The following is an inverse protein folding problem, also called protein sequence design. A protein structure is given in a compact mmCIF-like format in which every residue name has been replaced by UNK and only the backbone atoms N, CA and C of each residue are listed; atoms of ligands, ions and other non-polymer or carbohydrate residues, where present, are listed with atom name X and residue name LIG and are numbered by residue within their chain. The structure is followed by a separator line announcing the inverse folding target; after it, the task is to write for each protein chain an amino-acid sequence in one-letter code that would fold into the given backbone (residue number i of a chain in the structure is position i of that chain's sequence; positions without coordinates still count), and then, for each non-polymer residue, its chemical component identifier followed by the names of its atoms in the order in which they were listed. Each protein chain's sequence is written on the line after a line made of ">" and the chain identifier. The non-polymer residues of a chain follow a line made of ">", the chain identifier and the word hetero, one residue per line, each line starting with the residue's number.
data_IF_565480675931
#
_entry.id   IF_565480675931
#
_cell.length_a   1.000
_cell.length_b   1.000
_cell.length_c   1.000
_cell.angle_alpha   90.00
_cell.angle_beta   90.00
_cell.angle_gamma   90.00
#
_symmetry.space_group_name_H-M   'P 1'
#
loop_
_entity.id
_entity.type
_entity.pdbx_description
1 polymer ?
#
# COMPACT_ATOMS: atom_id res chain seq x y z
N UNK A 1 -3.24 -19.57 -17.33
CA UNK A 1 -2.90 -18.80 -16.17
C UNK A 1 -1.61 -17.95 -16.07
N UNK A 2 -0.40 -18.76 -16.50
CA UNK A 2 0.55 -18.64 -16.87
C UNK A 2 0.86 -17.12 -17.79
N UNK A 3 0.44 -16.86 -18.59
CA UNK A 3 0.62 -16.10 -19.74
C UNK A 3 0.18 -15.03 -19.65
N UNK A 4 -1.05 -14.84 -18.54
CA UNK A 4 -1.60 -13.94 -18.04
C UNK A 4 -0.47 -12.94 -16.98
N UNK A 5 -0.18 -13.53 -16.43
CA UNK A 5 0.65 -13.75 -15.23
C UNK A 5 2.07 -12.79 -15.70
N UNK A 6 2.46 -13.01 -17.20
CA UNK A 6 3.48 -13.09 -17.54
C UNK A 6 3.26 -11.31 -18.25
N UNK A 7 1.96 -11.51 -18.76
CA UNK A 7 1.94 -9.85 -19.56
C UNK A 7 1.15 -8.93 -18.55
N UNK A 8 0.95 -8.64 -17.17
CA UNK A 8 1.18 -8.29 -16.44
C UNK A 8 2.16 -7.80 -15.46
N UNK A 9 3.09 -8.96 -15.86
CA UNK A 9 4.14 -8.18 -15.11
C UNK A 9 4.98 -7.53 -16.19
N UNK A 10 5.20 -7.78 -17.99
CA UNK A 10 5.73 -6.87 -18.65
C UNK A 10 5.07 -5.41 -18.85
N UNK A 11 3.81 -5.22 -18.50
CA UNK A 11 3.09 -3.89 -18.53
C UNK A 11 3.44 -3.20 -17.45
N UNK A 12 3.81 -3.93 -15.62
CA UNK A 12 3.86 -3.05 -14.49
C UNK A 12 5.53 -2.84 -14.57
N UNK A 13 6.13 -3.54 -15.32
CA UNK A 13 7.82 -3.57 -14.79
C UNK A 13 8.21 -2.07 -15.04
N UNK A 14 8.27 -1.11 -16.29
CA UNK A 14 8.53 0.27 -16.21
C UNK A 14 8.05 0.77 -15.06
N UNK A 15 6.92 0.69 -14.29
CA UNK A 15 6.59 1.62 -13.16
C UNK A 15 7.45 0.83 -12.30
N UNK A 16 7.10 -0.13 -12.25
CA UNK A 16 7.83 -0.89 -11.16
C UNK A 16 9.50 -0.13 -10.78
N UNK A 17 10.16 -0.64 -11.81
CA UNK A 17 11.59 0.68 -11.89
C UNK A 17 11.17 1.75 -11.41
N UNK A 18 10.97 2.43 -11.59
CA UNK A 18 10.66 3.69 -11.57
C UNK A 18 10.24 4.39 -10.39
N UNK A 19 9.11 3.47 -9.34
CA UNK A 19 8.62 3.64 -7.95
C UNK A 19 9.94 3.03 -7.22
N UNK A 20 10.43 2.20 -7.47
CA UNK A 20 11.87 1.75 -6.89
C UNK A 20 13.05 2.86 -6.82
N UNK A 21 13.08 3.39 -8.24
CA UNK A 21 14.25 4.48 -7.86
C UNK A 21 13.88 5.48 -6.81
N UNK A 22 12.25 5.70 -7.29
CA UNK A 22 11.66 7.07 -6.14
C UNK A 22 11.81 6.13 -4.89
N UNK A 23 11.50 5.32 -4.74
CA UNK A 23 11.67 4.54 -3.00
C UNK A 23 13.29 4.59 -2.39
N UNK A 24 14.05 4.38 -3.24
CA UNK A 24 15.25 4.37 -2.68
C UNK A 24 16.14 5.68 -2.68
N UNK A 25 15.31 6.67 -3.20
CA UNK A 25 15.89 8.32 -3.32
C UNK A 25 15.52 8.49 -2.09
N UNK A 26 14.18 8.89 -2.39
CA UNK A 26 13.39 9.26 -1.00
C UNK A 26 12.40 8.29 -0.03
N UNK A 27 12.13 7.43 0.39
CA UNK A 27 11.44 6.91 1.28
C UNK A 27 12.40 5.41 1.20
N UNK A 28 11.73 4.36 1.57
CA UNK A 28 12.47 2.64 1.98
C UNK A 28 11.90 1.83 1.36
N UNK A 29 12.50 0.54 1.72
CA UNK A 29 12.58 -0.85 0.72
C UNK A 29 10.84 -1.55 1.05
N UNK A 30 10.12 -0.71 2.25
CA UNK A 30 8.77 -1.19 2.53
C UNK A 30 7.59 -0.43 1.15
N UNK A 31 8.17 0.73 1.34
CA UNK A 31 7.26 1.24 0.08
C UNK A 31 7.52 0.95 -1.17
N UNK A 32 8.33 0.67 -1.69
CA UNK A 32 8.86 0.31 -2.73
C UNK A 32 8.37 -1.13 -2.93
N UNK A 33 8.32 -1.97 -1.98
CA UNK A 33 7.77 -3.66 -2.14
C UNK A 33 6.38 -3.59 -2.30
N UNK A 34 5.58 -2.61 -1.42
CA UNK A 34 3.78 -1.94 -1.53
C UNK A 34 3.42 -1.07 -2.50
N UNK A 35 4.89 -0.85 -3.31
CA UNK A 35 4.20 -0.24 -4.69
C UNK A 35 4.35 -1.25 -5.75
N UNK A 36 4.87 -2.12 -6.10
CA UNK A 36 5.13 -3.19 -6.59
C UNK A 36 3.97 -3.97 -6.58
N UNK A 37 3.19 -4.39 -5.52
CA UNK A 37 2.44 -5.07 -5.12
C UNK A 37 1.08 -4.79 -5.71
N UNK A 38 0.70 -3.48 -5.47
CA UNK A 38 -0.02 -1.87 -6.11
C UNK A 38 -0.38 -2.35 -7.75
N UNK A 39 1.15 -2.00 -8.39
CA UNK A 39 1.41 -1.54 -10.01
C UNK A 39 0.65 -3.09 -10.52
N UNK A 40 1.56 -3.69 -9.67
CA UNK A 40 0.90 -5.41 -10.34
C UNK A 40 -0.47 -6.07 -10.34
N UNK A 41 -1.14 -5.35 -8.77
CA UNK A 41 -2.50 -5.61 -9.07
C UNK A 41 -3.69 -4.55 -9.69
N UNK A 42 -2.89 -3.32 -10.38
CA UNK A 42 -3.64 -2.95 -11.51
C UNK A 42 -3.41 -3.40 -12.73
N UNK A 43 -1.95 -3.70 -12.97
CA UNK A 43 -1.67 -4.62 -14.34
C UNK A 43 -2.38 -5.44 -14.38
N UNK A 44 -3.50 -6.28 -13.73
CA UNK A 44 -4.59 -7.32 -13.81
C UNK A 44 -5.53 -7.18 -13.65
N UNK A 45 -6.04 -6.27 -13.60
CA UNK A 45 -6.93 -5.54 -14.27
C UNK A 45 -7.83 -5.69 -15.45
N UNK A 46 -9.12 -5.87 -15.81
CA UNK A 46 -9.08 -6.11 -17.31
C UNK A 46 -10.35 -5.35 -17.69
N UNK A 47 -10.61 -4.12 -18.68
CA UNK A 47 -9.13 -3.52 -19.05
C UNK A 47 -8.54 -3.29 -18.11
N UNK A 48 -7.23 -2.92 -18.10
CA UNK A 48 -6.32 -2.11 -17.09
C UNK A 48 -6.31 -1.19 -17.11
N UNK A 49 -6.20 -0.28 -16.09
CA UNK A 49 -6.25 1.59 -16.21
C UNK A 49 -5.36 2.10 -16.50
N UNK A 50 -3.45 1.29 -16.55
CA UNK A 50 -2.13 1.80 -16.60
C UNK A 50 -2.05 1.83 -18.20
N UNK A 51 -3.10 1.98 -19.13
CA UNK A 51 -3.24 2.04 -20.47
C UNK A 51 -3.77 3.46 -20.40
N UNK A 52 -4.03 4.01 -19.48
CA UNK A 52 -4.95 5.70 -19.61
C UNK A 52 -4.01 6.55 -19.15
N UNK A 53 -3.82 7.33 -19.32
CA UNK A 53 -2.30 8.48 -18.70
C UNK A 53 -0.99 7.89 -18.34
N UNK A 54 -0.26 9.60 -17.89
CA UNK A 54 0.50 8.99 -17.70
C UNK A 54 1.49 8.25 -16.45
N UNK A 55 2.34 7.59 -16.96
CA UNK A 55 2.95 6.52 -16.20
C UNK A 55 3.51 6.87 -14.67
N UNK A 56 3.96 7.88 -14.42
CA UNK A 56 4.79 8.75 -13.53
C UNK A 56 3.40 9.40 -12.89
N UNK A 57 2.37 9.50 -13.33
CA UNK A 57 1.35 10.12 -12.44
C UNK A 57 0.44 8.41 -11.59
N UNK A 58 0.23 7.25 -12.36
CA UNK A 58 0.20 6.19 -11.46
C UNK A 58 1.36 5.94 -10.82
N UNK A 59 2.02 6.05 -11.27
CA UNK A 59 3.49 5.34 -9.74
C UNK A 59 3.86 6.70 -8.91
N UNK A 60 2.94 7.66 -8.75
CA UNK A 60 3.23 9.05 -7.77
C UNK A 60 1.41 8.71 -6.99
N UNK A 61 0.19 7.88 -7.62
CA UNK A 61 -0.52 7.90 -7.38
C UNK A 61 -0.94 6.84 -6.46
N UNK A 62 0.12 5.53 -6.83
CA UNK A 62 0.32 4.98 -6.10
C UNK A 62 1.01 4.93 -4.57
N UNK A 63 2.03 5.51 -4.52
CA UNK A 63 2.79 6.02 -3.29
C UNK A 63 1.96 7.11 -2.76
N UNK A 64 1.21 7.56 -3.53
CA UNK A 64 0.11 8.38 -2.26
C UNK A 64 -0.55 7.63 -1.56
N UNK A 65 -1.68 6.91 -1.95
CA UNK A 65 -2.07 6.06 -1.26
C UNK A 65 -1.59 5.33 -0.15
N UNK A 66 -0.31 4.49 -0.67
CA UNK A 66 0.21 3.98 0.42
C UNK A 66 0.80 4.78 1.38
N UNK A 67 1.33 6.25 1.57
CA UNK A 67 1.05 7.48 2.10
C UNK A 67 -0.41 7.58 3.16
N UNK A 68 -1.01 7.76 2.17
CA UNK A 68 -2.44 7.74 3.13
C UNK A 68 -2.73 6.69 3.99
N UNK A 69 -2.48 5.35 3.69
CA UNK A 69 -2.62 4.21 4.37
C UNK A 69 -1.76 4.27 5.49
N UNK A 70 -0.41 4.44 5.71
CA UNK A 70 0.73 5.23 6.71
C UNK A 70 1.51 5.65 7.07
N UNK A 71 0.31 7.38 6.82
CA UNK A 71 0.56 8.36 7.44
C UNK A 71 1.88 9.46 6.92
N UNK A 72 2.33 8.65 5.90
CA UNK A 72 3.68 9.55 5.30
C UNK A 72 3.58 10.71 4.90
N UNK A 73 2.50 11.37 5.22
CA UNK A 73 2.53 13.07 5.25
C UNK A 73 2.57 13.52 6.89
N UNK A 74 2.53 12.63 7.32
CA UNK A 74 2.66 13.21 9.30
C UNK A 74 4.04 13.23 9.36
N UNK A 75 4.43 14.68 9.78
CA UNK A 75 6.13 14.55 10.03
C UNK A 75 6.65 14.53 10.80
N UNK A 76 5.50 13.89 11.98
CA UNK A 76 6.40 12.91 13.15
C UNK A 76 6.70 11.21 12.38
N UNK A 77 6.62 11.17 11.07
CA UNK A 77 6.81 9.93 10.80
C UNK A 77 8.01 9.52 10.81
N UNK A 78 8.76 8.40 10.20
CA UNK A 78 10.35 8.46 9.15
C UNK A 78 9.61 7.16 8.45
N UNK A 79 9.96 7.46 6.94
CA UNK A 79 10.24 8.64 6.60
C UNK A 79 8.99 9.25 6.24
N UNK A 80 9.28 10.61 6.09
CA UNK A 80 8.20 11.30 5.75
C UNK A 80 8.59 12.41 4.61
N UNK A 81 7.34 12.48 3.95
CA UNK A 81 6.75 13.51 2.64
C UNK A 81 5.77 13.80 2.53
N UNK A 82 5.72 15.34 2.10
CA UNK A 82 4.72 15.58 1.95
C UNK A 82 3.68 15.57 0.43
N UNK A 83 2.07 15.26 0.53
CA UNK A 83 1.93 15.21 -0.81
C UNK A 83 2.57 15.89 -1.63
N UNK A 84 2.78 17.44 -1.30
CA UNK A 84 3.46 18.65 -2.21
C UNK A 84 4.84 17.95 -2.97
N UNK A 85 5.57 17.33 -1.94
CA UNK A 85 6.65 17.10 -2.51
C UNK A 85 6.76 15.44 -3.25
N UNK A 86 5.90 14.79 -3.04
CA UNK A 86 5.94 13.73 -3.65
C UNK A 86 5.26 14.03 -5.03
N UNK A 87 4.31 14.83 -5.31
CA UNK A 87 3.55 15.55 -6.70
C UNK A 87 4.67 16.08 -7.16
N UNK A 88 5.42 16.93 -6.92
CA UNK A 88 6.87 17.59 -7.61
C UNK A 88 7.81 16.26 -8.11
N UNK A 89 7.64 15.42 -7.52
CA UNK A 89 9.02 14.09 -7.87
C UNK A 89 8.41 13.41 -8.77
N UNK A 90 7.03 13.23 -9.04
CA UNK A 90 6.35 12.60 -10.59
C UNK A 90 6.07 14.01 -11.34
N UNK A 91 6.60 14.97 -11.25
CA UNK A 91 6.06 16.45 -11.91
C UNK A 91 4.04 16.52 -12.42
N UNK A 92 3.72 16.54 -11.28
CA UNK A 92 2.22 16.71 -11.09
C UNK A 92 1.92 17.68 -10.37
N UNK A 93 0.35 17.82 -9.98
CA UNK A 93 0.04 18.41 -9.31
C UNK A 93 -0.46 17.84 -8.07
N UNK A 94 -0.65 17.75 -6.98
CA UNK A 94 -1.29 17.62 -5.58
C UNK A 94 -2.63 16.63 -5.97
N UNK A 95 -3.50 17.57 -6.48
CA UNK A 95 -4.65 17.57 -6.68
C UNK A 95 -5.51 16.46 -7.67
N UNK A 96 -4.05 16.44 -8.87
CA UNK A 96 -4.06 15.28 -9.27
C UNK A 96 -3.05 14.16 -9.11
N UNK A 97 -3.00 14.31 -8.07
CA UNK A 97 -2.43 12.73 -7.26
C UNK A 97 -3.18 12.37 -6.50
N UNK A 98 -3.89 13.44 -5.34
CA UNK A 98 -5.08 12.54 -4.59
C UNK A 98 -6.35 11.99 -5.15
N UNK A 99 -6.36 12.79 -6.32
CA UNK A 99 -7.73 12.15 -6.85
C UNK A 99 -7.15 10.85 -8.00
N UNK A 100 -6.28 10.71 -8.73
CA UNK A 100 -5.69 9.58 -8.99
C UNK A 100 -5.66 8.92 -8.15
N UNK A 101 -5.18 8.60 -6.91
CA UNK A 101 -5.11 8.19 -5.27
C UNK A 101 -6.00 7.89 -4.63
N UNK A 102 -6.98 8.54 -5.10
CA UNK A 102 -8.94 7.66 -4.63
C UNK A 102 -9.37 6.66 -5.75
N UNK A 103 -8.64 6.99 -7.36
CA UNK A 103 -9.06 5.90 -7.91
C UNK A 103 -8.24 4.68 -7.61
N UNK A 104 -6.96 4.73 -7.75
CA UNK A 104 -5.94 3.22 -6.85
C UNK A 104 -6.90 2.38 -5.66
N UNK A 105 -7.38 3.70 -4.55
CA UNK A 105 -7.63 2.71 -3.67
C UNK A 105 -9.00 1.90 -4.33
N UNK A 106 -9.98 2.66 -4.87
CA UNK A 106 -11.57 2.13 -5.53
C UNK A 106 -10.79 1.06 -6.20
N UNK A 107 -9.85 0.70 -6.97
CA UNK A 107 -9.27 -0.60 -7.79
C UNK A 107 -8.97 -1.32 -7.61
N UNK A 108 -8.17 -1.56 -6.03
CA UNK A 108 -7.28 -2.39 -5.31
C UNK A 108 -8.33 -2.79 -4.12
N UNK A 109 -9.31 -2.04 -3.94
CA UNK A 109 -10.82 -2.32 -2.83
C UNK A 109 -10.02 -1.91 -1.78
N UNK A 110 -8.99 -0.85 -1.31
CA UNK A 110 -8.45 -0.41 -0.22
C UNK A 110 -9.56 -0.17 0.45
N UNK A 111 -9.51 -0.35 2.08
CA UNK A 111 -10.76 -0.21 2.99
C UNK A 111 -10.80 1.28 2.97
N UNK A 112 -11.74 1.99 3.48
CA UNK A 112 -11.28 3.56 4.60
C UNK A 112 -10.79 3.17 5.75
N UNK A 113 -9.93 4.39 5.98
CA UNK A 113 -9.48 4.39 7.08
C UNK A 113 -7.96 3.29 6.98
N UNK A 114 -7.50 2.84 8.01
CA UNK A 114 -6.22 1.41 7.78
C UNK A 114 -6.33 0.71 7.29
N UNK A 115 -6.05 0.34 6.08
CA UNK A 115 -5.97 -0.94 5.33
C UNK A 115 -5.22 -2.01 5.87
N UNK A 116 -5.21 -3.30 6.51
CA UNK A 116 -4.14 -4.17 7.37
C UNK A 116 -3.44 -4.98 6.31
N UNK A 117 -3.96 -4.77 4.87
CA UNK A 117 -3.57 -5.48 3.81
C UNK A 117 -2.07 -4.78 3.50
N UNK A 118 -2.21 -3.16 3.51
CA UNK A 118 -1.70 -2.10 2.95
C UNK A 118 -0.78 -1.44 4.02
N UNK A 119 -0.63 -1.97 4.80
CA UNK A 119 0.34 -1.47 6.03
C UNK A 119 1.88 -2.11 5.92
N UNK A 120 2.85 -0.82 6.10
CA UNK A 120 4.05 -1.11 5.91
C UNK A 120 4.52 -1.77 7.05
N UNK A 121 5.45 -3.16 6.53
CA UNK A 121 5.87 -4.31 7.80
C UNK A 121 6.88 -3.32 8.58
N UNK A 122 7.62 -2.98 8.27
CA UNK A 122 8.38 -1.95 9.40
C UNK A 122 7.46 -1.10 10.49
N UNK A 123 6.60 -0.70 10.14
CA UNK A 123 5.17 -0.01 11.26
C UNK A 123 4.57 -1.37 12.54
N UNK A 124 4.24 -2.40 11.59
CA UNK A 124 3.70 -3.37 11.94
C UNK A 124 4.03 -3.31 13.82
N UNK A 125 5.24 -3.31 14.47
CA UNK A 125 5.86 -3.99 15.46
C UNK A 125 4.76 -2.54 16.26
N UNK A 126 5.16 -1.00 15.61
CA UNK A 126 5.38 -0.28 16.81
C UNK A 126 3.62 0.39 16.29
N UNK A 127 2.65 -0.75 15.96
CA UNK A 127 1.12 0.05 15.57
C UNK A 127 0.41 -0.56 16.70
N UNK A 128 0.02 -0.37 17.28
CA UNK A 128 -0.54 -1.37 18.37
C UNK A 128 -2.20 -1.62 17.54
N UNK A 129 -2.83 -0.20 17.61
CA UNK A 129 -4.01 0.01 16.89
C UNK A 129 -4.12 -0.87 15.46
N UNK A 130 -3.68 -1.72 15.14
CA UNK A 130 -4.07 -2.55 13.54
C UNK A 130 -4.29 -3.79 14.12
N UNK A 131 -3.57 -4.25 15.14
CA UNK A 131 -4.10 -5.75 16.00
C UNK A 131 -5.31 -5.52 17.25
N UNK A 132 -5.34 -4.12 17.11
CA UNK A 132 -6.56 -4.28 17.99
C UNK A 132 -8.19 -4.34 17.71
N UNK A 133 -8.73 -5.25 17.69
CA UNK A 133 -10.40 -5.31 16.99
C UNK A 133 -11.27 -5.28 18.04
N UNK A 134 -12.94 -5.17 18.02
CA UNK A 134 -14.21 -5.09 19.02
C UNK A 134 -14.92 -6.51 18.65
N UNK A 135 -14.63 -7.06 20.22
CA UNK A 135 -15.29 -8.52 19.83
C UNK A 135 -16.60 -8.17 20.82
N UNK A 136 -17.55 -8.48 20.69
CA UNK A 136 -18.65 -8.39 21.55
C UNK A 136 -18.86 -6.72 22.35
N UNK A 137 -18.25 -5.76 21.53
CA UNK A 137 -18.17 -4.62 22.45
C UNK A 137 -16.81 -4.56 23.25
N UNK A 138 -16.26 -5.43 23.34
CA UNK A 138 -14.72 -5.30 24.05
C UNK A 138 -13.59 -5.12 22.97
N UNK A 139 -12.51 -5.13 23.59
CA UNK A 139 -10.97 -4.52 22.93
C UNK A 139 -10.51 -5.51 22.86
N UNK A 140 -10.10 -6.08 22.11
CA UNK A 140 -8.91 -7.24 22.18
C UNK A 140 -7.80 -6.88 21.37
N UNK A 141 -7.04 -7.22 21.81
CA UNK A 141 -5.81 -7.51 21.29
C UNK A 141 -5.68 -8.88 20.59
N UNK A 142 -5.57 -8.86 18.81
CA UNK A 142 -5.15 -10.05 18.11
C UNK A 142 -3.62 -10.77 18.46
N UNK A 143 -2.84 -9.89 18.89
CA UNK A 143 -1.50 -10.43 19.16
C UNK A 143 -1.47 -11.63 20.38
N UNK A 144 -1.97 -11.04 21.15
CA UNK A 144 -2.36 -12.33 22.42
C UNK A 144 -3.15 -13.63 22.14
N UNK A 145 -3.84 -13.10 21.53
CA UNK A 145 -4.81 -14.99 20.85
C UNK A 145 -4.10 -16.26 20.54
N UNK A 146 -4.56 -17.05 20.04
CA UNK A 146 -4.01 -18.06 20.13
C UNK A 146 -3.69 -18.26 18.51
N UNK A 147 -2.37 -18.51 18.09
CA UNK A 147 -1.86 -18.57 16.27
C UNK A 147 -2.63 -18.98 15.59
N UNK A 148 -3.57 -20.39 15.42
CA UNK A 148 -4.82 -20.59 14.76
C UNK A 148 -5.88 -19.74 14.70
N UNK A 149 -6.66 -18.84 15.48
CA UNK A 149 -7.17 -17.34 15.87
C UNK A 149 -6.38 -16.44 14.99
N UNK A 150 -4.98 -15.64 15.10
CA UNK A 150 -4.59 -14.95 14.87
C UNK A 150 -4.28 -14.73 12.75
N UNK A 151 -4.28 -16.42 12.68
CA UNK A 151 -4.21 -16.91 11.33
C UNK A 151 -5.75 -16.91 10.72
N UNK A 152 -6.81 -17.37 11.40
CA UNK A 152 -8.14 -17.21 10.63
C UNK A 152 -8.25 -15.65 10.58
N UNK A 153 -8.34 -14.74 11.31
CA UNK A 153 -8.05 -13.50 11.51
C UNK A 153 -7.57 -12.69 10.33
N UNK A 154 -6.17 -13.32 9.62
CA UNK A 154 -5.49 -12.76 8.76
C UNK A 154 -6.15 -12.95 8.10
N UNK A 155 -6.66 -14.20 7.70
CA UNK A 155 -7.77 -14.92 6.63
C UNK A 155 -8.69 -14.11 6.36
N UNK A 156 -9.31 -13.38 7.61
CA UNK A 156 -10.44 -12.59 6.93
C UNK A 156 -10.46 -11.16 6.54
N UNK A 157 -9.23 -10.88 7.04
CA UNK A 157 -8.39 -9.69 6.59
C UNK A 157 -8.82 -8.35 7.70
N UNK A 158 -8.96 -9.26 9.02
CA UNK A 158 -9.22 -8.16 10.18
C UNK A 158 -8.24 -7.44 10.97
N UNK A 159 -6.94 -8.55 10.53
CA UNK A 159 -5.48 -7.69 11.23
C UNK A 159 -4.33 -8.11 10.09
N UNK A 160 -3.64 -7.63 9.94
CA UNK A 160 -1.98 -7.61 8.99
C UNK A 160 -1.71 -9.22 9.33
N UNK A 161 -0.75 -9.89 8.21
CA UNK A 161 -0.14 -11.00 8.47
C UNK A 161 1.00 -11.38 9.94
N UNK A 162 0.67 -11.72 10.94
CA UNK A 162 0.97 -11.86 12.39
C UNK A 162 2.17 -12.49 12.26
N UNK A 163 2.87 -13.07 11.38
CA UNK A 163 4.39 -13.71 10.86
C UNK A 163 5.34 -12.46 10.30
N UNK A 164 5.07 -11.46 10.50
CA UNK A 164 6.08 -10.00 10.10
C UNK A 164 7.02 -9.92 12.04
N UNK A 165 5.66 -10.40 13.01
CA UNK A 165 6.73 -10.08 14.49
C UNK A 165 7.12 -11.45 14.45
N UNK A 166 6.95 -12.72 14.13
CA UNK A 166 7.83 -13.85 14.58
C UNK A 166 9.11 -13.68 13.79
N UNK A 167 9.97 -13.18 13.58
CA UNK A 167 11.27 -13.02 13.14
C UNK A 167 12.16 -12.93 13.90
#
# INVERSE_FOLDING_TARGET
>A
MAVSVSLAQELAQPLIDFSDELCRAHLDEDYAALAKVLLLKLARKRPTPLYRGRPAIWVGAVLYAIGQNNFLFDPAQTPHLTGAQLANLVGAATSTLAAKAKEVRQLVRMRQGIDPDYVLPSLLPNRPGVWLLTVDGILVDALHLPPAIQDELHRRKLIPNPDVLRR
#
